data_IF_566505325032
#
_entry.id   IF_566505325032
#
_cell.length_a   1.000
_cell.length_b   1.000
_cell.length_c   1.000
_cell.angle_alpha   90.00
_cell.angle_beta   90.00
_cell.angle_gamma   90.00
#
_symmetry.space_group_name_H-M   'P 1'
#
loop_
_entity.id
_entity.type
_entity.pdbx_description
1 polymer ?
#
# COMPACT_ATOMS: atom_id res chain seq x y z
N UNK A 1 8.47 29.33 -11.54
CA UNK A 1 8.01 27.88 -11.07
C UNK A 1 8.23 27.03 -10.95
N UNK A 2 8.87 26.75 -9.59
CA UNK A 2 9.90 25.34 -9.28
C UNK A 2 8.68 24.60 -9.07
N UNK A 3 8.27 23.89 -9.08
CA UNK A 3 7.63 22.87 -8.75
C UNK A 3 8.21 22.21 -7.29
N UNK A 4 7.66 22.41 -6.47
CA UNK A 4 8.30 21.82 -5.18
C UNK A 4 7.74 20.16 -5.11
N UNK A 5 8.42 19.07 -5.13
CA UNK A 5 8.27 17.81 -5.83
C UNK A 5 7.89 17.02 -4.19
N UNK A 6 7.74 17.67 -3.10
CA UNK A 6 7.94 17.48 -1.55
C UNK A 6 6.12 17.44 -1.01
N UNK A 7 5.31 17.63 -1.54
CA UNK A 7 4.23 17.83 -1.22
C UNK A 7 3.06 16.67 -2.10
N UNK A 8 3.92 15.56 -1.70
CA UNK A 8 3.00 14.36 -1.78
C UNK A 8 2.47 13.86 -0.46
N UNK A 9 1.27 13.57 -0.06
CA UNK A 9 0.46 12.82 1.11
C UNK A 9 1.21 11.26 1.07
N UNK A 10 2.60 11.41 1.79
CA UNK A 10 3.16 9.96 2.17
C UNK A 10 1.98 9.41 2.79
N UNK A 11 1.98 8.13 2.41
CA UNK A 11 0.99 7.20 4.16
C UNK A 11 1.75 6.98 5.24
N UNK A 12 1.00 8.03 6.47
CA UNK A 12 1.80 7.97 7.82
C UNK A 12 1.00 6.88 8.90
N UNK A 13 -0.09 6.57 8.21
CA UNK A 13 -1.22 5.64 9.05
C UNK A 13 -0.87 4.27 8.24
N UNK A 14 -0.81 2.96 9.08
CA UNK A 14 -1.17 1.87 8.77
C UNK A 14 -1.78 1.08 9.26
N UNK A 15 -2.91 0.79 9.06
CA UNK A 15 -3.94 -0.11 9.96
C UNK A 15 -3.87 -1.39 9.31
N UNK A 16 -3.93 -2.20 10.13
CA UNK A 16 -3.55 -3.97 10.00
C UNK A 16 -4.67 -4.52 11.16
N UNK A 17 -5.74 -5.26 10.52
CA UNK A 17 -6.66 -5.89 10.94
C UNK A 17 -6.52 -7.07 10.50
N UNK A 18 -6.66 -7.96 11.43
CA UNK A 18 -6.36 -9.22 11.15
C UNK A 18 -7.81 -9.83 11.49
N UNK A 19 -8.30 -10.62 10.30
CA UNK A 19 -9.46 -10.99 10.19
C UNK A 19 -9.53 -12.17 10.84
N UNK A 20 -9.02 -13.59 10.11
CA UNK A 20 -8.51 -14.80 10.88
C UNK A 20 -6.96 -15.24 10.45
N UNK A 21 -6.46 -16.60 10.90
CA UNK A 21 -4.97 -16.60 10.43
C UNK A 21 -4.36 -16.33 9.22
N UNK A 22 -5.46 -16.45 8.27
CA UNK A 22 -4.75 -16.25 7.21
C UNK A 22 -5.37 -15.41 6.66
N UNK A 23 -5.75 -14.48 6.85
CA UNK A 23 -6.66 -13.18 6.18
C UNK A 23 -6.55 -11.67 6.77
N UNK A 24 -5.71 -11.11 6.55
CA UNK A 24 -5.75 -9.82 7.20
C UNK A 24 -6.49 -8.47 6.06
N UNK A 25 -7.03 -7.59 6.79
CA UNK A 25 -7.60 -6.35 5.54
C UNK A 25 -6.26 -4.94 6.31
N UNK A 26 -5.39 -4.63 5.59
CA UNK A 26 -4.01 -3.67 5.53
C UNK A 26 -5.03 -2.64 4.97
N UNK A 27 -5.10 -1.21 5.73
CA UNK A 27 -5.33 0.04 5.44
C UNK A 27 -4.17 0.79 5.23
N UNK A 28 -3.82 1.85 4.38
CA UNK A 28 -3.17 2.98 4.22
C UNK A 28 -3.54 4.17 3.90
N UNK A 29 -3.28 5.51 5.01
CA UNK A 29 -3.61 6.41 4.81
C UNK A 29 -2.67 7.57 5.00
N UNK A 30 -2.72 9.29 4.83
CA UNK A 30 -3.53 9.68 3.95
C UNK A 30 -2.93 9.01 2.27
N UNK A 31 -3.43 9.07 1.07
CA UNK A 31 -2.77 8.69 -0.06
C UNK A 31 -3.31 10.04 -0.61
N UNK A 32 -2.46 10.58 -1.94
CA UNK A 32 -3.04 11.39 -3.07
C UNK A 32 -4.05 10.82 -3.78
N UNK A 33 -5.05 11.59 -3.70
CA UNK A 33 -6.24 10.94 -4.93
C UNK A 33 -5.23 10.12 -6.32
N UNK A 34 -5.87 9.04 -6.72
CA UNK A 34 -5.00 8.53 -8.06
C UNK A 34 -4.07 7.49 -7.21
N UNK A 35 -3.32 8.18 -6.54
CA UNK A 35 -1.87 6.97 -5.57
C UNK A 35 -2.48 5.46 -5.07
N UNK A 36 -3.77 5.31 -4.54
CA UNK A 36 -4.72 4.11 -4.51
C UNK A 36 -4.72 3.07 -4.93
N UNK A 37 -4.74 3.27 -6.24
CA UNK A 37 -5.21 2.25 -7.81
C UNK A 37 -3.63 2.24 -8.06
N UNK A 38 -2.50 3.13 -7.96
CA UNK A 38 -1.31 2.91 -8.44
C UNK A 38 -0.70 2.14 -7.75
N UNK A 39 -0.81 2.60 -6.18
CA UNK A 39 0.15 1.53 -5.02
C UNK A 39 -0.30 0.02 -4.86
N UNK A 40 -1.34 -0.08 -4.80
CA UNK A 40 -2.73 -0.65 -4.58
C UNK A 40 -2.60 -1.80 -6.01
N UNK A 41 -2.15 -1.46 -7.41
CA UNK A 41 -1.75 -2.43 -8.29
C UNK A 41 -0.35 -3.11 -8.11
N UNK A 42 0.47 -2.53 -7.71
CA UNK A 42 1.88 -2.76 -7.63
C UNK A 42 2.21 -3.73 -6.53
N UNK A 43 1.29 -3.35 -4.88
CA UNK A 43 1.61 -3.88 -4.13
C UNK A 43 0.96 -5.68 -4.49
N UNK A 44 0.00 -5.60 -5.34
CA UNK A 44 -1.26 -6.77 -5.38
C UNK A 44 0.35 -8.06 -6.67
N UNK A 45 0.35 -6.93 -7.10
CA UNK A 45 1.45 -7.92 -8.37
C UNK A 45 2.63 -9.03 -7.59
N UNK A 46 3.09 -7.65 -6.97
CA UNK A 46 4.38 -8.19 -5.47
C UNK A 46 4.21 -9.10 -4.74
N UNK A 47 2.92 -8.82 -3.93
CA UNK A 47 2.22 -10.10 -3.21
C UNK A 47 2.10 -11.34 -3.62
N UNK A 48 1.71 -11.49 -5.02
CA UNK A 48 1.06 -12.54 -5.88
C UNK A 48 1.89 -13.31 -6.62
N UNK A 49 3.12 -12.85 -6.66
CA UNK A 49 4.46 -12.97 -7.39
C UNK A 49 5.73 -13.39 -7.14
N UNK A 50 6.28 -12.46 -6.05
CA UNK A 50 7.15 -12.36 -5.24
C UNK A 50 7.61 -12.81 -3.94
N UNK A 51 6.27 -12.98 -3.54
CA UNK A 51 6.07 -13.23 -1.64
C UNK A 51 7.23 -14.81 -1.57
N UNK A 52 8.41 -14.59 -0.38
CA UNK A 52 9.04 -15.52 -0.16
C UNK A 52 8.54 -16.18 0.56
N UNK A 53 8.21 -17.72 0.08
CA UNK A 53 7.46 -19.04 0.99
C UNK A 53 8.70 -20.00 0.67
N UNK A 54 8.10 -21.19 1.47
CA UNK A 54 8.91 -22.67 1.76
C UNK A 54 7.58 -23.50 0.83
N UNK A 55 8.07 -24.60 0.13
CA UNK A 55 7.12 -25.36 -0.32
C UNK A 55 7.46 -26.90 0.65
#
# INVERSE_FOLDING_TARGET
MQISVNEFLTPRHIDVQVVSPTRAKITLEPLERGFGHTLGNALRRILLSSMPGCA
#
